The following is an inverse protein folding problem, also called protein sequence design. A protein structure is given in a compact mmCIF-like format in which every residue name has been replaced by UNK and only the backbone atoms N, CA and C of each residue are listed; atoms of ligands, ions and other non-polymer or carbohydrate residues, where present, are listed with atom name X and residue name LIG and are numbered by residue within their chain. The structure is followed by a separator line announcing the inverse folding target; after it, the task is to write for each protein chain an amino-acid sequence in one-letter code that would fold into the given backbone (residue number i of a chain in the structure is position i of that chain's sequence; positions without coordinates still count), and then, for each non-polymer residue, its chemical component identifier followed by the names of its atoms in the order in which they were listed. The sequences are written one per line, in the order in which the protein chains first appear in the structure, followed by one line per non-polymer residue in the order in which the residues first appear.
data_IF_655696404876
#
_entry.id   IF_655696404876
#
_cell.length_a   1.000
_cell.length_b   1.000
_cell.length_c   1.000
_cell.angle_alpha   90.00
_cell.angle_beta   90.00
_cell.angle_gamma   90.00
#
_symmetry.space_group_name_H-M   'P 1'
#
loop_
_entity.id
_entity.type
_entity.pdbx_description
1 polymer ?
#
# COMPACT_ATOMS: atom_id res chain seq x y z
N UNK A 1 -19.98 -8.38 7.92
CA UNK A 1 -19.84 -6.31 7.26
C UNK A 1 -20.04 -5.91 9.09
N UNK A 2 -19.49 -5.19 9.71
CA UNK A 2 -19.73 -4.06 11.02
C UNK A 2 -19.72 -2.80 10.82
N UNK A 3 -20.51 -2.16 11.30
CA UNK A 3 -20.39 -0.51 11.42
C UNK A 3 -19.40 -0.50 12.70
N UNK A 4 -18.91 0.94 12.23
CA UNK A 4 -17.00 1.19 12.69
C UNK A 4 -17.21 2.05 13.65
N UNK A 5 -17.38 3.02 14.50
CA UNK A 5 -17.24 4.42 14.60
C UNK A 5 -15.85 4.98 14.94
N UNK A 6 -15.29 6.29 14.49
CA UNK A 6 -14.03 7.36 15.00
C UNK A 6 -14.19 8.25 14.96
N UNK A 7 -14.46 9.28 15.44
CA UNK A 7 -14.41 10.50 16.15
C UNK A 7 -12.95 11.22 15.91
N UNK A 8 -12.92 11.06 14.24
CA UNK A 8 -11.68 11.84 13.88
C UNK A 8 -12.42 13.09 13.09
N UNK A 9 -11.08 13.88 12.64
CA UNK A 9 -11.22 14.63 11.16
C UNK A 9 -11.94 14.46 10.09
N UNK A 10 -12.84 14.32 9.43
CA UNK A 10 -13.17 13.54 7.77
C UNK A 10 -11.82 14.55 6.80
N UNK A 11 -11.19 13.35 6.02
CA UNK A 11 -10.89 13.28 5.03
C UNK A 11 -11.55 13.10 3.77
N UNK A 12 -10.78 13.57 2.65
CA UNK A 12 -11.93 12.93 1.04
C UNK A 12 -12.18 11.56 0.70
N UNK A 13 -11.28 10.42 1.93
CA UNK A 13 -11.30 9.03 2.36
C UNK A 13 -11.80 8.81 3.15
N UNK A 14 -11.84 9.17 4.59
CA UNK A 14 -12.07 8.97 5.50
C UNK A 14 -13.50 9.68 6.16
N UNK A 15 -14.20 9.24 6.08
CA UNK A 15 -16.01 9.92 6.15
C UNK A 15 -15.86 9.90 8.06
N UNK A 16 -16.65 11.69 8.03
CA UNK A 16 -16.98 11.41 9.82
C UNK A 16 -17.50 10.41 10.58
N UNK A 17 -17.44 10.16 11.79
CA UNK A 17 -17.68 9.23 12.99
C UNK A 17 -18.37 8.05 12.40
N UNK A 18 -19.00 7.35 10.97
CA UNK A 18 -19.22 6.04 10.74
C UNK A 18 -18.78 5.61 9.38
N UNK A 19 -18.88 4.58 9.48
CA UNK A 19 -18.22 3.46 8.08
C UNK A 19 -18.19 1.71 8.51
N UNK A 20 -18.32 1.27 7.24
CA UNK A 20 -18.02 0.03 7.08
C UNK A 20 -16.84 -1.22 7.19
N UNK A 21 -16.86 -1.66 8.05
CA UNK A 21 -15.90 -2.86 7.62
C UNK A 21 -16.26 -4.48 7.57
N UNK A 22 -15.49 -4.82 6.65
CA UNK A 22 -15.66 -6.36 6.01
C UNK A 22 -14.49 -7.13 7.79
N UNK A 23 -15.66 -7.32 8.25
CA UNK A 23 -14.70 -7.85 9.47
C UNK A 23 -14.54 -9.41 9.41
N UNK A 24 -13.49 -9.82 9.55
CA UNK A 24 -12.85 -11.11 9.97
C UNK A 24 -12.15 -11.64 10.41
N UNK A 25 -12.11 -13.10 11.15
CA UNK A 25 -11.41 -13.87 11.95
C UNK A 25 -11.20 -15.13 11.90
N UNK A 26 -9.80 -15.98 11.69
CA UNK A 26 -9.68 -17.18 11.80
C UNK A 26 -8.86 -17.99 12.57
N UNK A 27 -8.66 -19.26 12.89
CA UNK A 27 -8.40 -19.97 14.21
C UNK A 27 -7.36 -21.37 13.05
N UNK A 28 -6.30 -21.41 13.78
CA UNK A 28 -5.19 -22.42 13.44
C UNK A 28 -4.75 -21.84 11.61
N UNK A 29 -4.54 -20.54 11.58
CA UNK A 29 -3.94 -20.42 10.25
C UNK A 29 -3.06 -19.40 10.51
N UNK A 30 -2.01 -19.36 8.98
CA UNK A 30 -0.62 -18.88 9.25
C UNK A 30 -1.08 -17.47 8.42
N UNK A 31 0.00 -16.78 8.20
CA UNK A 31 -0.13 -15.27 7.66
C UNK A 31 -0.81 -15.50 6.09
N UNK A 32 0.17 -16.19 5.41
CA UNK A 32 -0.12 -16.85 3.95
C UNK A 32 -1.59 -17.15 3.54
N UNK A 33 -2.14 -17.52 4.47
CA UNK A 33 -3.57 -18.57 4.50
C UNK A 33 -4.71 -17.46 4.19
N UNK A 34 -4.23 -15.83 4.99
CA UNK A 34 -5.08 -15.13 5.28
C UNK A 34 -4.74 -14.75 4.05
N UNK A 35 -3.58 -13.87 3.23
CA UNK A 35 -3.40 -13.56 2.19
C UNK A 35 -4.15 -14.07 0.80
N UNK A 36 -3.78 -15.28 0.86
CA UNK A 36 -4.40 -16.44 -0.12
C UNK A 36 -5.96 -16.30 -0.27
N UNK A 37 -6.42 -15.85 0.79
CA UNK A 37 -8.18 -16.28 0.85
C UNK A 37 -8.45 -14.45 0.41
N UNK A 38 -7.81 -13.21 0.99
CA UNK A 38 -7.76 -12.06 0.64
C UNK A 38 -7.79 -11.72 -0.99
N UNK A 39 -6.90 -12.13 -1.15
CA UNK A 39 -6.20 -12.08 -2.94
C UNK A 39 -7.81 -12.87 -4.08
N UNK A 40 -7.95 -14.16 -3.07
CA UNK A 40 -9.39 -14.44 -4.19
C UNK A 40 -10.35 -13.86 -3.98
N UNK A 41 -10.82 -13.22 -2.84
CA UNK A 41 -11.57 -12.56 -2.60
C UNK A 41 -12.18 -11.18 -3.21
N UNK A 42 -11.23 -10.56 -3.40
CA UNK A 42 -10.99 -9.41 -4.07
C UNK A 42 -10.75 -8.98 -5.54
N UNK A 43 -10.28 -10.45 -5.95
CA UNK A 43 -10.42 -10.83 -7.71
C UNK A 43 -11.65 -11.49 -7.88
N UNK A 44 -12.19 -11.98 -7.15
CA UNK A 44 -13.68 -12.25 -7.39
C UNK A 44 -14.66 -10.96 -7.19
N UNK A 45 -14.66 -10.34 -5.86
CA UNK A 45 -14.84 -9.14 -6.16
C UNK A 45 -15.01 -8.07 -7.34
N UNK A 46 -13.61 -7.55 -7.66
CA UNK A 46 -13.76 -7.47 -8.79
C UNK A 46 -13.92 -7.54 -10.19
N UNK A 47 -13.76 -8.97 -10.26
CA UNK A 47 -14.85 -9.64 -11.20
C UNK A 47 -16.37 -8.83 -11.81
N UNK A 48 -16.85 -9.18 -10.72
CA UNK A 48 -18.70 -9.48 -10.01
C UNK A 48 -19.10 -7.58 -10.75
N UNK A 49 -17.77 -6.89 -9.83
CA UNK A 49 -18.26 -5.38 -9.73
C UNK A 49 -18.04 -4.42 -10.71
N UNK A 50 -16.96 -4.87 -11.70
CA UNK A 50 -16.21 -4.28 -13.04
C UNK A 50 -15.60 -5.19 -13.60
N UNK A 51 -16.82 -5.62 -14.38
CA UNK A 51 -15.94 -7.21 -15.28
C UNK A 51 -15.28 -6.56 -16.48
N UNK A 52 -15.80 -4.73 -16.76
CA UNK A 52 -14.20 -4.91 -18.17
C UNK A 52 -12.93 -4.07 -17.45
N UNK A 53 -12.96 -4.25 -16.01
CA UNK A 53 -11.49 -4.23 -15.26
C UNK A 53 -10.99 -5.28 -15.38
N UNK A 54 -9.65 -5.60 -16.00
CA UNK A 54 -8.43 -6.69 -15.97
C UNK A 54 -7.60 -6.65 -15.05
N UNK A 55 -7.64 -7.63 -14.06
CA UNK A 55 -6.89 -7.92 -13.12
C UNK A 55 -5.63 -8.08 -13.71
N UNK A 56 -4.55 -7.73 -13.21
CA UNK A 56 -3.28 -7.80 -14.34
C UNK A 56 -2.40 -8.97 -13.35
N UNK A 57 -2.73 -9.43 -12.42
CA UNK A 57 -2.23 -10.48 -11.88
C UNK A 57 -3.23 -10.94 -10.82
N UNK A 58 -2.97 -12.64 -10.31
CA UNK A 58 -4.18 -12.83 -9.41
C UNK A 58 -3.32 -13.31 -8.30
N UNK A 59 -1.93 -12.77 -8.22
CA UNK A 59 -1.19 -13.06 -7.21
C UNK A 59 -0.51 -11.82 -6.80
N UNK A 60 -0.86 -11.11 -5.39
CA UNK A 60 -0.63 -9.47 -5.09
C UNK A 60 0.69 -9.17 -5.17
N UNK A 61 1.31 -7.95 -5.91
CA UNK A 61 2.61 -8.25 -5.56
C UNK A 61 3.13 -7.65 -4.08
N UNK A 62 3.78 -8.24 -3.07
CA UNK A 62 4.34 -8.14 -2.28
C UNK A 62 5.59 -7.09 -1.76
N UNK A 63 5.33 -6.16 -1.07
CA UNK A 63 6.54 -5.24 -0.36
C UNK A 63 6.70 -5.16 1.20
N UNK A 64 7.70 -5.64 1.34
CA UNK A 64 7.92 -5.13 2.76
C UNK A 64 7.35 -3.59 3.12
N UNK A 65 7.78 -3.28 4.27
CA UNK A 65 7.19 -1.31 4.39
C UNK A 65 8.65 -0.94 4.30
N UNK A 66 9.67 -1.68 4.78
CA UNK A 66 11.15 -0.85 4.21
C UNK A 66 10.83 -0.44 2.43
N UNK A 67 10.77 -1.36 1.63
CA UNK A 67 10.80 -1.52 0.38
C UNK A 67 9.81 -0.65 -0.06
N UNK A 68 8.84 -0.29 0.58
CA UNK A 68 7.67 0.20 -0.01
C UNK A 68 8.20 1.56 0.34
N UNK A 69 8.76 2.06 1.08
CA UNK A 69 8.96 3.18 1.74
C UNK A 69 10.18 3.85 0.72
N UNK A 70 11.18 2.83 0.48
CA UNK A 70 12.56 3.01 0.00
C UNK A 70 12.08 3.64 -1.69
N UNK A 71 11.35 2.62 -2.36
CA UNK A 71 11.46 2.52 -3.53
C UNK A 71 10.49 3.85 -3.89
N UNK A 72 8.96 4.12 -3.27
CA UNK A 72 7.81 5.24 -3.15
C UNK A 72 7.91 6.39 -2.63
N UNK A 73 8.60 5.94 -1.37
CA UNK A 73 7.83 6.99 0.00
C UNK A 73 6.76 6.80 0.39
N UNK A 74 6.16 5.96 0.69
CA UNK A 74 4.51 5.70 0.71
C UNK A 74 4.34 4.17 0.95
N UNK A 75 3.51 3.30 2.50
CA UNK A 75 3.70 2.50 2.70
C UNK A 75 2.36 1.99 2.03
N UNK A 76 1.85 3.23 1.26
CA UNK A 76 0.68 2.34 0.18
C UNK A 76 0.75 3.03 -1.11
N UNK A 77 1.99 2.68 -1.78
CA UNK A 77 2.38 3.31 -3.19
C UNK A 77 1.38 2.87 -4.23
N UNK A 78 1.36 3.23 -5.42
CA UNK A 78 0.61 3.55 -6.35
C UNK A 78 1.66 2.66 -7.39
N UNK A 79 1.62 1.34 -7.55
CA UNK A 79 2.45 0.36 -8.88
C UNK A 79 2.45 0.35 -9.72
N UNK A 80 1.43 1.26 -10.47
CA UNK A 80 0.95 1.73 -11.65
C UNK A 80 1.99 2.20 -12.46
N UNK A 81 2.63 2.80 -12.02
CA UNK A 81 3.69 3.68 -12.78
C UNK A 81 4.90 3.29 -11.97
N UNK A 82 6.26 3.14 -13.04
CA UNK A 82 7.28 2.69 -13.02
C UNK A 82 8.51 4.26 -12.42
N UNK A 83 7.60 4.82 -11.96
CA UNK A 83 8.54 6.04 -11.53
C UNK A 83 8.74 5.56 -9.62
N UNK A 84 10.51 5.26 -9.52
CA UNK A 84 10.59 4.70 -8.23
C UNK A 84 11.94 5.68 -8.24
N UNK A 85 11.99 5.79 -6.28
CA UNK A 85 13.07 6.67 -5.99
C UNK A 85 14.19 5.70 -6.15
N UNK A 86 15.53 6.75 -6.57
CA UNK A 86 16.81 6.08 -6.89
C UNK A 86 17.59 7.35 -6.00
N UNK A 87 18.87 6.10 -5.21
CA UNK A 87 19.31 6.50 -4.23
C UNK A 87 20.73 7.24 -5.13
N UNK A 88 20.79 8.55 -5.17
CA UNK A 88 21.84 8.98 -5.64
C UNK A 88 23.14 9.71 -4.57
N UNK A 89 23.04 9.27 -3.48
CA UNK A 89 24.17 9.52 -1.94
C UNK A 89 25.58 9.42 -2.29
N UNK A 90 25.33 8.27 -2.77
CA UNK A 90 27.36 7.90 -3.13
C UNK A 90 27.58 8.92 -4.37
N UNK A 91 26.89 9.22 -5.25
CA UNK A 91 27.32 10.65 -6.28
C UNK A 91 27.28 11.81 -5.51
N UNK A 92 26.51 12.14 -4.74
CA UNK A 92 26.83 13.82 -4.02
C UNK A 92 27.76 13.42 -2.63
N UNK A 93 28.34 12.25 -2.51
CA UNK A 93 28.86 12.48 -1.01
C UNK A 93 30.11 13.33 -1.28
N UNK A 94 31.04 13.98 -2.20
CA UNK A 94 31.68 14.93 -2.33
C UNK A 94 31.43 16.24 -2.74
N UNK A 95 30.18 16.52 -2.76
CA UNK A 95 29.04 17.46 -3.41
C UNK A 95 29.74 18.78 -2.85
N UNK A 96 30.46 20.01 -3.30
CA UNK A 96 30.43 21.24 -2.73
C UNK A 96 29.53 22.24 -2.74
N UNK A 97 27.87 21.56 -3.39
CA UNK A 97 26.64 22.24 -2.83
C UNK A 97 26.34 22.28 -1.29
N UNK A 98 25.59 22.65 -0.59
CA UNK A 98 25.76 22.78 0.60
C UNK A 98 24.14 21.93 1.03
N UNK A 99 23.05 21.86 0.49
CA UNK A 99 21.82 21.15 0.65
C UNK A 99 22.07 19.81 0.58
N UNK A 100 23.10 19.40 -0.83
CA UNK A 100 23.51 18.11 -0.65
C UNK A 100 24.42 17.37 0.17
N UNK A 101 24.81 18.07 0.34
CA UNK A 101 26.47 17.64 1.31
C UNK A 101 25.48 17.67 2.89
N UNK A 102 24.55 18.07 3.05
CA UNK A 102 24.29 18.34 4.60
C UNK A 102 22.81 17.52 4.85
N UNK A 103 22.59 16.30 3.23
CA UNK A 103 21.28 15.57 3.04
C UNK A 103 22.28 14.17 3.00
N UNK A 104 23.40 13.78 2.58
CA UNK A 104 24.15 12.87 2.80
C UNK A 104 25.19 12.73 3.97
N UNK A 105 25.41 13.77 4.56
CA UNK A 105 26.08 13.70 6.08
C UNK A 105 25.28 13.34 7.16
#
# INVERSE_FOLDING_TARGET
MAPCFRDEDPRADRHSCEFYQIDAELSFVEQEDIFAILESYYADAITALSPDKKIRTKKFPRLTYREAVDKYGSDKPDVRFDMHFEDFSSDFADSGFSVFKSAVD
#
